data_IF_159603399352
#
_entry.id   IF_159603399352
#
_cell.length_a   1.000
_cell.length_b   1.000
_cell.length_c   1.000
_cell.angle_alpha   90.00
_cell.angle_beta   90.00
_cell.angle_gamma   90.00
#
_symmetry.space_group_name_H-M   'P 1'
#
loop_
_entity.id
_entity.type
_entity.pdbx_description
1 polymer ?
#
# COMPACT_ATOMS: atom_id res chain seq x y z
N UNK A 1 9.35 -14.85 -0.65
CA UNK A 1 8.15 -13.42 -0.03
C UNK A 1 8.05 -11.97 -0.70
N UNK A 2 7.12 -11.39 -1.17
CA UNK A 2 7.17 -9.85 -1.37
C UNK A 2 8.03 -8.81 -0.57
N UNK A 3 8.39 -7.59 -1.19
CA UNK A 3 9.07 -7.08 -0.76
C UNK A 3 10.45 -6.96 0.07
N UNK A 4 10.65 -8.66 0.40
CA UNK A 4 12.18 -9.11 0.60
C UNK A 4 13.59 -9.01 -0.48
N UNK A 5 14.45 -8.65 0.30
CA UNK A 5 15.28 -8.24 -1.10
C UNK A 5 15.95 -9.80 -0.77
N UNK A 6 15.66 -10.47 -1.71
CA UNK A 6 16.56 -12.60 -1.62
C UNK A 6 17.40 -12.21 -2.77
N UNK A 7 18.41 -12.72 -2.75
CA UNK A 7 19.43 -12.79 -3.41
C UNK A 7 18.79 -14.01 -4.81
N UNK A 8 19.12 -13.92 -5.88
CA UNK A 8 18.77 -14.79 -6.61
C UNK A 8 19.43 -16.40 -6.70
N UNK A 9 20.95 -16.16 -6.19
CA UNK A 9 21.48 -17.50 -5.63
C UNK A 9 22.39 -17.02 -4.29
N UNK A 10 22.08 -17.47 -3.50
CA UNK A 10 23.68 -17.58 -2.12
C UNK A 10 24.82 -16.78 -3.00
N UNK A 11 25.23 -15.39 -2.28
CA UNK A 11 26.22 -14.76 -2.19
C UNK A 11 25.67 -13.73 -3.48
N UNK A 12 24.40 -13.97 -4.17
CA UNK A 12 24.31 -13.14 -5.18
C UNK A 12 24.30 -11.37 -4.75
N UNK A 13 24.55 -10.56 -5.50
CA UNK A 13 24.04 -9.22 -5.30
C UNK A 13 22.99 -8.62 -5.98
N UNK A 14 22.53 -9.64 -6.90
CA UNK A 14 21.05 -9.58 -7.59
C UNK A 14 20.34 -10.29 -6.78
N UNK A 15 18.82 -9.41 -6.57
CA UNK A 15 17.85 -9.63 -5.89
C UNK A 15 16.96 -10.58 -7.06
N UNK A 16 16.50 -11.43 -6.18
CA UNK A 16 14.73 -11.89 -7.69
C UNK A 16 13.46 -10.52 -7.61
N UNK A 17 13.77 -10.85 -8.76
CA UNK A 17 12.58 -10.04 -8.97
C UNK A 17 11.09 -10.85 -9.27
N UNK A 18 9.86 -10.48 -9.59
CA UNK A 18 9.00 -11.45 -10.15
C UNK A 18 8.24 -12.55 -10.81
N UNK A 19 9.63 -12.11 -11.88
CA UNK A 19 9.96 -13.24 -13.04
C UNK A 19 10.19 -14.78 -12.03
N UNK A 20 11.64 -14.07 -11.14
CA UNK A 20 12.62 -15.31 -10.83
C UNK A 20 12.03 -16.19 -9.77
N UNK A 21 10.27 -14.78 -9.51
CA UNK A 21 9.00 -15.48 -8.06
C UNK A 21 8.40 -16.50 -8.82
N UNK A 22 8.22 -16.89 -9.80
CA UNK A 22 7.06 -17.14 -10.73
C UNK A 22 8.04 -18.43 -11.28
N UNK A 23 9.16 -18.13 -11.51
CA UNK A 23 9.91 -19.31 -12.03
C UNK A 23 10.08 -20.57 -11.01
N UNK A 24 10.34 -20.02 -10.11
CA UNK A 24 9.97 -20.86 -8.26
C UNK A 24 9.07 -21.45 -8.19
N UNK A 25 7.53 -20.65 -8.44
CA UNK A 25 6.37 -21.78 -8.26
C UNK A 25 6.38 -22.51 -9.41
N UNK A 26 7.17 -22.41 -10.50
CA UNK A 26 6.30 -22.83 -12.13
C UNK A 26 8.13 -24.62 -11.71
N UNK A 27 9.11 -23.94 -11.06
CA UNK A 27 9.80 -25.23 -10.87
C UNK A 27 9.48 -26.53 -9.55
N UNK A 28 8.54 -25.36 -8.64
CA UNK A 28 8.01 -26.38 -7.52
C UNK A 28 6.96 -27.31 -7.97
N UNK A 29 6.41 -27.31 -8.93
CA UNK A 29 5.10 -27.83 -9.40
C UNK A 29 5.48 -28.70 -10.53
N UNK A 30 6.78 -28.42 -11.01
CA UNK A 30 7.25 -29.51 -12.10
C UNK A 30 8.09 -30.64 -11.16
N UNK A 31 8.47 -30.35 -10.27
CA UNK A 31 9.29 -31.33 -9.25
C UNK A 31 8.30 -31.81 -8.08
N UNK A 32 7.01 -31.53 -8.14
CA UNK A 32 6.36 -32.09 -7.21
C UNK A 32 6.55 -33.75 -7.03
N UNK A 33 6.60 -34.34 -6.23
CA UNK A 33 6.58 -35.83 -6.50
C UNK A 33 5.22 -36.75 -6.38
N UNK A 34 4.00 -36.61 -6.63
CA UNK A 34 2.90 -36.86 -7.22
C UNK A 34 2.13 -36.35 -8.57
N UNK A 35 1.64 -37.02 -9.08
CA UNK A 35 0.84 -36.81 -10.14
C UNK A 35 -0.03 -36.28 -10.14
N UNK A 36 -0.96 -36.16 -8.94
CA UNK A 36 -2.17 -35.20 -8.67
C UNK A 36 -1.48 -34.81 -7.73
N UNK A 37 -1.87 -32.85 -7.86
CA UNK A 37 -1.81 -31.91 -6.98
C UNK A 37 -2.93 -31.04 -7.75
N UNK A 38 -3.35 -30.08 -6.65
CA UNK A 38 -3.97 -28.93 -6.51
C UNK A 38 -3.27 -27.64 -6.67
N UNK A 39 -2.95 -26.58 -7.52
CA UNK A 39 -2.47 -25.24 -7.49
C UNK A 39 -3.59 -24.13 -6.88
N UNK A 40 -3.97 -23.61 -6.04
CA UNK A 40 -4.61 -22.47 -5.25
C UNK A 40 -4.65 -21.27 -5.22
N UNK A 41 -4.20 -20.67 -6.08
CA UNK A 41 -4.13 -19.23 -6.04
C UNK A 41 -4.97 -18.30 -5.52
N UNK A 42 -4.83 -17.36 -4.29
CA UNK A 42 -5.97 -15.85 -4.13
C UNK A 42 -5.15 -15.08 -3.81
N UNK A 43 -6.05 -13.67 -3.71
CA UNK A 43 -5.50 -12.54 -3.30
C UNK A 43 -6.73 -12.24 -2.22
N UNK A 44 -5.60 -11.17 -1.71
CA UNK A 44 -6.53 -10.17 -0.66
C UNK A 44 -7.37 -9.07 -0.72
N UNK A 45 -8.20 -8.75 -1.54
CA UNK A 45 -8.92 -7.96 -2.15
C UNK A 45 -8.94 -6.64 -0.60
N UNK A 46 -8.07 -5.56 -1.14
CA UNK A 46 -8.17 -4.36 -0.40
C UNK A 46 -7.26 -4.15 1.24
N UNK A 47 -6.20 -5.06 0.65
CA UNK A 47 -5.48 -5.81 1.96
C UNK A 47 -4.86 -4.64 2.62
N UNK A 48 -4.38 -3.54 2.79
CA UNK A 48 -3.72 -2.39 2.87
C UNK A 48 -4.53 -1.23 3.29
N UNK A 49 -5.84 -1.36 2.92
CA UNK A 49 -7.42 -0.79 3.52
C UNK A 49 -8.44 -1.23 4.93
N UNK A 50 -7.76 -2.97 4.80
CA UNK A 50 -8.29 -3.23 5.80
C UNK A 50 -7.23 -3.86 6.58
N UNK A 51 -6.13 -3.46 7.26
CA UNK A 51 -5.14 -4.02 7.95
C UNK A 51 -5.86 -3.73 9.36
N UNK A 52 -5.83 -4.85 10.20
CA UNK A 52 -6.43 -4.17 11.65
C UNK A 52 -5.28 -3.59 12.30
N UNK A 53 -5.48 -2.58 12.76
CA UNK A 53 -4.65 -2.24 13.68
C UNK A 53 -3.80 -2.35 15.14
N UNK A 54 -5.14 -3.02 15.40
CA UNK A 54 -4.57 -3.66 16.58
C UNK A 54 -3.59 -4.90 16.90
N UNK A 55 -4.22 -5.59 15.52
CA UNK A 55 -3.51 -6.85 15.29
C UNK A 55 -1.85 -6.60 14.92
N UNK A 56 -1.93 -5.34 13.86
CA UNK A 56 -0.70 -4.89 13.39
C UNK A 56 0.22 -4.54 14.49
N UNK A 57 -0.05 -3.72 15.73
CA UNK A 57 0.68 -3.33 16.78
C UNK A 57 0.90 -4.60 17.75
N UNK A 58 0.63 -5.26 17.78
CA UNK A 58 0.68 -6.85 18.63
C UNK A 58 1.57 -7.96 17.85
N UNK A 59 1.71 -8.38 16.12
CA UNK A 59 2.77 -8.17 15.62
C UNK A 59 4.26 -7.97 15.40
N UNK A 60 3.78 -6.40 15.45
CA UNK A 60 4.78 -5.74 15.82
C UNK A 60 5.90 -5.39 16.84
N UNK A 61 4.99 -5.95 18.02
CA UNK A 61 5.70 -5.97 19.63
C UNK A 61 6.19 -6.85 19.67
N UNK A 62 5.70 -8.60 18.83
CA UNK A 62 6.14 -9.88 18.93
C UNK A 62 7.94 -9.75 18.20
N UNK A 63 7.74 -8.97 17.17
CA UNK A 63 8.96 -8.83 16.18
C UNK A 63 9.91 -8.25 17.26
N UNK A 64 9.67 -7.05 17.91
CA UNK A 64 10.39 -6.51 19.05
C UNK A 64 11.02 -7.68 20.20
N UNK A 65 10.63 -8.60 19.92
CA UNK A 65 10.18 -9.56 21.34
C UNK A 65 9.64 -9.04 22.87
N UNK A 66 8.74 -8.18 22.29
CA UNK A 66 7.93 -7.31 23.60
C UNK A 66 6.59 -8.29 23.93
N UNK A 67 6.44 -8.89 25.15
CA UNK A 67 5.19 -9.17 25.16
C UNK A 67 4.72 -8.51 26.14
N UNK A 68 4.52 -8.02 27.28
CA UNK A 68 3.50 -6.96 28.23
C UNK A 68 3.70 -5.82 27.95
N UNK A 69 4.91 -5.17 27.88
CA UNK A 69 5.34 -3.50 27.17
C UNK A 69 4.91 -3.06 26.26
N UNK A 70 4.79 -1.89 25.86
CA UNK A 70 4.37 -0.90 25.14
C UNK A 70 5.26 -0.76 24.13
N UNK A 71 4.85 -0.58 22.63
CA UNK A 71 6.13 -0.13 21.71
C UNK A 71 7.20 1.13 22.33
N UNK A 72 7.90 0.90 21.96
CA UNK A 72 8.75 2.09 21.87
C UNK A 72 8.43 3.78 21.68
N UNK A 73 9.07 4.41 21.90
CA UNK A 73 7.94 5.94 21.68
C UNK A 73 8.30 5.84 20.18
N UNK A 74 9.58 5.73 19.48
CA UNK A 74 9.88 5.82 18.55
C UNK A 74 9.13 5.24 17.53
N UNK A 75 8.65 3.91 17.72
CA UNK A 75 8.31 3.05 17.09
C UNK A 75 6.69 3.03 17.54
N UNK A 76 6.24 3.40 18.34
CA UNK A 76 5.16 4.31 18.42
C UNK A 76 4.33 5.50 17.44
N UNK A 77 5.53 6.37 17.74
CA UNK A 77 5.32 7.44 16.87
C UNK A 77 5.01 6.88 15.56
N UNK A 78 5.58 6.08 14.88
CA UNK A 78 5.76 5.75 12.92
C UNK A 78 3.76 4.73 13.52
N UNK A 79 4.02 4.36 14.46
CA UNK A 79 2.95 3.38 14.36
C UNK A 79 1.53 4.31 14.38
N UNK A 80 1.56 5.70 15.05
CA UNK A 80 0.53 5.97 15.29
C UNK A 80 0.49 7.14 14.09
N UNK A 81 1.35 7.40 13.10
CA UNK A 81 1.40 8.27 11.80
C UNK A 81 0.93 7.76 10.68
N UNK A 82 1.62 6.21 10.78
CA UNK A 82 0.84 5.55 9.60
C UNK A 82 -0.55 4.57 9.59
N UNK A 83 -1.34 4.56 11.21
CA UNK A 83 -2.50 4.62 11.19
C UNK A 83 -3.52 5.64 11.55
N UNK A 84 -3.08 7.25 11.13
CA UNK A 84 -3.66 8.06 11.82
C UNK A 84 -3.80 9.20 10.43
N UNK A 85 -2.83 8.53 8.97
CA UNK A 85 -3.28 9.11 8.43
C UNK A 85 -4.37 10.64 7.73
N UNK A 86 -3.83 11.25 7.21
CA UNK A 86 -4.54 12.49 6.09
C UNK A 86 -4.50 12.17 4.81
N UNK A 87 -5.75 12.14 4.13
CA UNK A 87 -5.71 11.81 2.65
C UNK A 87 -5.84 13.35 1.58
N UNK A 88 -6.26 13.29 0.41
CA UNK A 88 -7.11 14.15 -0.53
C UNK A 88 -7.46 13.17 -1.45
N UNK A 89 -9.25 13.37 -1.81
CA UNK A 89 -8.82 12.50 -2.54
C UNK A 89 -9.18 13.01 -4.14
N UNK A 90 -8.68 12.50 -5.27
CA UNK A 90 -8.15 13.14 -6.38
C UNK A 90 -9.46 13.49 -7.47
N UNK A 91 -10.53 12.55 -6.96
CA UNK A 91 -12.06 13.16 -7.90
C UNK A 91 -12.35 14.41 -6.86
N UNK A 92 -11.97 14.93 -5.88
CA UNK A 92 -12.34 16.14 -5.00
C UNK A 92 -11.71 17.28 -5.70
N UNK A 93 -9.99 16.65 -5.42
CA UNK A 93 -9.43 18.07 -5.66
C UNK A 93 -9.39 18.43 -7.68
N UNK A 94 -9.86 17.50 -8.03
CA UNK A 94 -9.91 17.45 -9.25
C UNK A 94 -10.98 18.81 -9.56
N UNK A 95 -12.24 18.13 -8.60
CA UNK A 95 -13.71 19.13 -9.20
C UNK A 95 -13.43 20.61 -8.77
N UNK A 96 -12.84 20.61 -7.09
CA UNK A 96 -12.42 21.74 -7.14
C UNK A 96 -11.59 22.57 -8.08
N UNK A 97 -10.58 22.54 -8.50
CA UNK A 97 -10.08 23.26 -9.66
C UNK A 97 -9.79 22.62 -11.11
N UNK A 98 -10.82 22.18 -11.74
CA UNK A 98 -10.89 21.41 -13.22
C UNK A 98 -10.71 22.73 -13.84
N UNK A 99 -11.22 23.81 -13.63
CA UNK A 99 -11.12 25.08 -14.55
C UNK A 99 -9.94 25.85 -14.62
N UNK A 100 -8.61 25.76 -13.37
CA UNK A 100 -7.60 26.36 -13.89
C UNK A 100 -6.54 25.65 -13.48
N UNK A 101 -6.21 24.28 -13.66
CA UNK A 101 -5.37 23.31 -13.67
C UNK A 101 -4.09 23.64 -14.33
N UNK A 102 -2.96 23.50 -13.83
CA UNK A 102 -1.52 24.39 -13.82
C UNK A 102 -1.18 22.98 -15.11
N UNK A 103 -0.63 23.49 -16.39
CA UNK A 103 -0.59 22.90 -17.37
C UNK A 103 1.31 23.15 -18.03
N UNK A 104 2.09 22.11 -18.43
CA UNK A 104 3.02 22.97 -19.25
C UNK A 104 2.79 23.17 -20.85
N UNK A 105 3.42 24.20 -21.18
CA UNK A 105 2.53 24.73 -22.97
C UNK A 105 3.66 25.39 -22.92
N UNK A 106 4.22 25.14 -24.46
CA UNK A 106 5.47 25.64 -25.02
C UNK A 106 4.60 27.17 -25.73
N UNK A 107 5.29 28.15 -25.53
CA UNK A 107 5.46 29.47 -25.96
C UNK A 107 6.30 30.26 -26.89
N UNK A 108 6.38 30.44 -28.30
CA UNK A 108 7.39 30.37 -28.95
C UNK A 108 8.77 29.77 -28.35
N UNK A 109 8.83 28.85 -28.35
CA UNK A 109 10.08 27.47 -28.02
C UNK A 109 10.45 27.49 -27.33
N UNK A 110 9.59 28.57 -25.78
CA UNK A 110 10.24 28.31 -24.36
C UNK A 110 8.73 27.56 -23.95
N UNK A 111 9.23 26.36 -22.42
CA UNK A 111 8.56 26.10 -21.93
C UNK A 111 8.14 27.34 -20.68
N UNK A 112 6.74 27.45 -20.67
CA UNK A 112 5.71 28.25 -20.09
C UNK A 112 4.84 27.31 -18.86
N UNK A 113 3.76 27.47 -18.14
CA UNK A 113 3.34 27.27 -17.29
C UNK A 113 2.09 28.36 -17.86
N UNK A 114 0.92 27.11 -18.19
CA UNK A 114 -0.12 28.50 -17.83
C UNK A 114 -1.25 27.89 -17.31
N UNK A 115 -2.35 28.29 -16.76
CA UNK A 115 -3.77 27.72 -16.01
C UNK A 115 -4.48 27.43 -17.14
N UNK A 116 -5.31 25.88 -17.60
CA UNK A 116 -6.23 25.59 -18.26
C UNK A 116 -7.10 24.77 -17.99
N UNK A 117 -8.66 25.00 -18.29
CA UNK A 117 -9.52 23.54 -18.05
C UNK A 117 -9.06 22.58 -18.25
N UNK A 118 -9.56 21.29 -17.39
CA UNK A 118 -9.35 20.39 -17.91
C UNK A 118 -10.89 19.60 -17.58
N UNK A 119 -11.18 18.75 -18.65
CA UNK A 119 -12.39 18.06 -18.24
C UNK A 119 -13.23 17.05 -18.23
N UNK A 120 -12.05 16.25 -17.76
CA UNK A 120 -11.53 14.68 -17.10
C UNK A 120 -9.95 14.37 -16.39
N UNK A 121 -10.81 13.90 -15.73
CA UNK A 121 -9.38 13.14 -14.78
C UNK A 121 -8.47 12.59 -15.86
N UNK A 122 -8.85 11.72 -16.69
CA UNK A 122 -8.11 10.91 -17.67
C UNK A 122 -7.03 11.22 -18.88
N UNK A 123 -7.58 13.05 -19.04
CA UNK A 123 -7.15 14.19 -19.66
C UNK A 123 -5.84 14.59 -19.13
N UNK A 124 -6.15 14.88 -17.40
CA UNK A 124 -4.58 15.21 -17.13
C UNK A 124 -3.21 15.04 -17.52
N UNK A 125 -2.74 13.94 -17.68
CA UNK A 125 -1.81 13.21 -18.53
C UNK A 125 -1.57 13.73 -19.96
N UNK A 126 -3.00 14.10 -21.22
CA UNK A 126 -2.69 14.41 -22.33
C UNK A 126 -2.34 15.85 -22.10
N UNK A 127 -2.76 16.93 -21.05
CA UNK A 127 -2.82 18.21 -20.90
C UNK A 127 -1.51 18.59 -20.48
N UNK A 128 -0.95 17.59 -19.67
CA UNK A 128 0.59 17.72 -19.22
C UNK A 128 0.31 18.58 -18.40
N UNK A 129 -0.92 18.18 -17.16
CA UNK A 129 -0.75 19.09 -15.99
C UNK A 129 -0.15 18.76 -15.08
N UNK A 130 0.90 19.74 -14.54
CA UNK A 130 2.07 19.90 -13.03
C UNK A 130 1.53 20.21 -12.28
N UNK A 131 0.10 20.61 -11.54
CA UNK A 131 -0.34 21.02 -10.69
C UNK A 131 -2.37 21.23 -10.35
N UNK A 132 -2.75 21.17 -9.49
CA UNK A 132 -3.95 21.54 -10.11
C UNK A 132 -4.15 23.21 -9.36
N UNK A 133 -3.88 23.45 -8.37
CA UNK A 133 -3.09 24.48 -7.58
C UNK A 133 -2.29 25.45 -7.14
N UNK A 134 -2.38 26.50 -6.29
CA UNK A 134 -0.62 26.78 -5.82
C UNK A 134 -1.30 26.77 -4.36
N UNK A 135 -0.34 26.97 -3.60
CA UNK A 135 -0.04 26.53 -2.25
C UNK A 135 -0.89 27.95 -1.44
N UNK A 136 -1.21 28.24 -1.52
CA UNK A 136 -2.38 29.61 -1.14
C UNK A 136 -3.72 28.81 -1.44
N UNK A 137 -4.33 28.87 -2.23
CA UNK A 137 -5.35 28.28 -2.83
C UNK A 137 -5.68 27.06 -2.31
N UNK A 138 -4.72 25.93 -2.15
CA UNK A 138 -4.76 24.74 -1.27
C UNK A 138 -4.96 25.10 -0.17
N UNK A 139 -4.67 25.70 0.47
CA UNK A 139 -4.69 26.46 2.13
C UNK A 139 -6.14 27.34 2.19
N UNK A 140 -6.54 27.55 1.44
CA UNK A 140 -7.99 28.62 1.58
C UNK A 140 -8.92 26.99 1.61
N UNK A 141 -8.86 26.14 0.76
CA UNK A 141 -9.86 25.03 0.50
C UNK A 141 -9.39 23.66 1.37
N UNK A 142 -8.36 23.35 1.84
CA UNK A 142 -7.68 22.49 3.09
C UNK A 142 -8.61 21.97 3.91
N UNK A 143 -9.76 22.63 4.25
CA UNK A 143 -10.78 22.25 5.45
C UNK A 143 -11.76 21.28 4.58
N UNK A 144 -12.32 21.44 3.87
CA UNK A 144 -13.31 20.78 2.42
C UNK A 144 -12.13 19.86 2.14
N UNK A 145 -10.72 19.82 1.40
CA UNK A 145 -10.76 18.94 1.02
C UNK A 145 -9.98 17.70 1.17
N UNK A 146 -8.89 17.97 2.70
CA UNK A 146 -8.10 16.98 3.70
C UNK A 146 -9.39 16.02 4.60
N UNK A 147 -9.32 14.44 4.19
CA UNK A 147 -10.05 13.79 4.82
C UNK A 147 -8.91 13.20 5.61
N UNK A 148 -9.99 12.80 6.93
CA UNK A 148 -9.39 11.65 8.27
C UNK A 148 -9.25 10.56 7.65
N UNK A 149 -8.24 9.48 7.63
CA UNK A 149 -8.64 8.68 6.86
C UNK A 149 -9.34 7.84 8.58
N UNK A 150 -9.02 8.28 9.74
CA UNK A 150 -9.42 7.72 11.25
C UNK A 150 -11.04 8.06 10.97
N UNK A 151 -11.55 8.50 10.47
CA UNK A 151 -12.82 9.01 10.74
C UNK A 151 -13.70 8.55 9.55
N UNK A 152 -14.84 7.61 9.75
CA UNK A 152 -15.55 7.30 8.34
C UNK A 152 -17.23 7.55 9.16
N UNK A 153 -18.24 8.10 8.12
CA UNK A 153 -19.43 8.05 8.81
C UNK A 153 -19.70 6.44 8.27
N UNK A 154 -20.80 6.54 9.40
CA UNK A 154 -21.59 5.15 9.45
C UNK A 154 -23.21 5.18 8.52
N UNK A 155 -23.45 3.91 8.28
CA UNK A 155 -25.22 3.66 7.48
C UNK A 155 -26.33 4.89 7.99
N UNK A 156 -26.21 5.32 9.66
CA UNK A 156 -26.55 6.51 10.24
C UNK A 156 -26.12 7.64 9.99
N UNK A 157 -25.17 8.32 9.30
CA UNK A 157 -24.44 9.18 9.23
C UNK A 157 -23.36 10.02 10.06
N UNK A 158 -23.33 9.06 11.39
CA UNK A 158 -22.64 9.12 12.36
C UNK A 158 -20.86 9.06 12.27
N UNK A 159 -20.37 10.05 12.99
CA UNK A 159 -18.71 9.90 12.56
C UNK A 159 -18.39 8.61 13.21
N UNK A 160 -18.07 7.92 12.99
CA UNK A 160 -17.06 6.21 13.58
C UNK A 160 -15.45 6.57 13.48
N UNK A 161 -15.00 5.73 14.53
CA UNK A 161 -13.16 5.36 14.56
C UNK A 161 -13.44 4.59 13.50
N UNK A 162 -12.54 4.76 12.79
CA UNK A 162 -11.78 3.62 11.88
C UNK A 162 -10.19 3.11 12.59
N UNK A 163 -10.61 1.59 12.94
CA UNK A 163 -9.12 1.07 13.87
C UNK A 163 -8.42 -0.01 12.54
N UNK A 164 -8.95 0.45 11.37
CA UNK A 164 -8.12 -0.28 10.08
C UNK A 164 -7.84 0.33 8.83
N UNK A 165 -6.52 -0.19 8.28
CA UNK A 165 -6.17 0.44 7.02
C UNK A 165 -4.65 1.58 7.43
N UNK A 166 -3.70 1.17 6.14
CA UNK A 166 -2.40 1.68 6.37
C UNK A 166 -2.27 2.09 4.62
N UNK A 167 -2.03 3.30 4.33
CA UNK A 167 -1.64 3.99 3.22
C UNK A 167 -0.84 2.40 2.60
N UNK A 168 -1.62 2.63 1.00
CA UNK A 168 -0.71 1.89 0.27
C UNK A 168 0.17 2.47 -0.41
N UNK A 169 1.47 2.43 -0.80
CA UNK A 169 2.33 2.51 -1.79
C UNK A 169 3.75 3.67 -0.56
N UNK A 170 3.29 3.60 0.65
CA UNK A 170 3.95 4.15 1.52
C UNK A 170 5.48 3.10 1.40
N UNK A 171 6.75 3.22 1.70
CA UNK A 171 7.71 2.53 1.72
C UNK A 171 8.32 1.72 3.05
N UNK A 172 7.15 1.99 3.95
CA UNK A 172 7.38 0.95 5.27
C UNK A 172 5.85 0.26 4.81
N UNK A 173 4.70 0.58 4.27
CA UNK A 173 3.57 -0.15 4.21
C UNK A 173 4.08 -1.88 3.67
N UNK A 174 5.37 -1.81 3.29
CA UNK A 174 5.67 -3.43 2.47
C UNK A 174 6.33 -4.33 3.62
N UNK A 175 6.70 -3.60 4.59
CA UNK A 175 7.50 -3.96 5.86
C UNK A 175 6.34 -4.10 6.38
N UNK A 176 5.39 -3.68 6.93
CA UNK A 176 3.90 -3.48 7.97
C UNK A 176 3.45 -5.17 7.30
N UNK A 177 3.45 -4.78 5.92
CA UNK A 177 2.01 -6.51 5.20
C UNK A 177 3.12 -7.52 5.87
N UNK A 178 4.37 -7.61 6.06
CA UNK A 178 5.27 -8.76 6.10
C UNK A 178 5.19 -8.80 7.60
N UNK A 179 5.45 -7.97 8.67
CA UNK A 179 5.10 -8.18 9.78
C UNK A 179 3.49 -8.73 10.39
N UNK A 180 2.37 -7.78 9.75
CA UNK A 180 1.50 -8.22 9.93
C UNK A 180 1.20 -10.14 9.46
N UNK A 181 1.42 -10.39 8.88
CA UNK A 181 1.16 -11.86 8.14
C UNK A 181 1.66 -13.03 9.02
N UNK A 182 3.34 -12.46 9.69
CA UNK A 182 4.03 -13.60 9.99
C UNK A 182 3.24 -14.67 10.32
N UNK A 183 2.35 -14.32 11.87
CA UNK A 183 1.54 -15.68 12.03
C UNK A 183 0.45 -16.38 11.18
N UNK A 184 0.06 -15.81 10.55
CA UNK A 184 -0.84 -16.78 9.17
C UNK A 184 0.34 -17.23 8.28
N UNK A 185 1.72 -16.85 7.83
CA UNK A 185 2.62 -17.38 7.58
C UNK A 185 2.91 -18.97 7.78
N UNK A 186 3.06 -18.67 8.97
CA UNK A 186 3.54 -19.40 10.13
C UNK A 186 2.55 -20.71 10.06
N UNK A 187 1.35 -20.39 10.51
CA UNK A 187 0.41 -21.29 10.49
C UNK A 187 0.16 -22.08 9.05
N UNK A 188 0.09 -21.31 7.90
CA UNK A 188 -0.09 -21.80 6.77
C UNK A 188 0.92 -22.80 6.21
N UNK A 189 2.06 -22.76 6.18
CA UNK A 189 3.28 -23.34 6.18
C UNK A 189 3.29 -24.32 6.90
N UNK A 190 2.86 -24.40 7.68
CA UNK A 190 2.78 -25.42 9.05
C UNK A 190 1.89 -26.78 8.54
N UNK A 191 0.83 -26.23 8.34
CA UNK A 191 -0.56 -26.86 8.48
C UNK A 191 -0.10 -27.41 6.86
N UNK A 192 0.55 -26.73 5.71
CA UNK A 192 0.84 -27.35 4.44
C UNK A 192 1.79 -28.36 4.49
N UNK A 193 2.63 -28.39 5.07
CA UNK A 193 4.17 -29.04 5.53
C UNK A 193 3.68 -30.04 5.57
N UNK A 194 2.38 -30.43 7.06
CA UNK A 194 1.92 -31.64 7.40
C UNK A 194 1.08 -32.52 6.47
N UNK A 195 0.83 -31.70 5.19
CA UNK A 195 -0.36 -32.88 4.17
C UNK A 195 0.84 -32.82 3.07
N UNK A 196 1.99 -32.71 3.29
CA UNK A 196 3.03 -32.57 2.08
C UNK A 196 2.73 -31.22 0.97
N UNK A 197 1.74 -30.22 1.27
CA UNK A 197 1.98 -29.39 0.55
C UNK A 197 2.89 -28.05 0.70
N UNK A 198 2.68 -27.43 -0.30
CA UNK A 198 3.78 -26.07 -0.36
C UNK A 198 2.97 -24.80 -0.16
N UNK A 199 3.37 -23.72 0.20
CA UNK A 199 3.54 -22.63 0.77
C UNK A 199 3.88 -21.49 -0.19
N UNK A 200 3.44 -20.70 -0.32
CA UNK A 200 4.06 -19.03 -1.33
C UNK A 200 3.57 -18.36 -1.34
N UNK A 201 4.17 -17.13 -1.01
CA UNK A 201 3.07 -15.70 -0.79
C UNK A 201 4.34 -15.00 -1.60
N UNK A 202 3.05 -13.75 -2.32
CA UNK A 202 3.92 -12.80 -2.93
C UNK A 202 4.14 -11.54 -2.73
N UNK A 203 2.84 -10.78 -1.98
CA UNK A 203 2.44 -9.68 -1.70
C UNK A 203 1.64 -9.68 -0.29
#
# INVERSE_FOLDING_TARGET
TAYRKIPVTIGSKKHKCNIDFAVDVFKSINEYPKDNFVAIAFDIKGFFDNLNHKLLREQWKKVLGLTTEPLPDDHFNVYRNITRFSYIDLVDIFQEFQNQIFVKASAHGKPTITRKRVSKIKYLKKADAIAFCTKDEYLAKRKKLVKKQRFVKDEAENTVTKDFGIPQGSPISAVLANIYMLDFDYEINKYLESIGGIYRRYS
#
